data_IF_526115657800
#
_entry.id   IF_526115657800
#
_cell.length_a   1.000
_cell.length_b   1.000
_cell.length_c   1.000
_cell.angle_alpha   90.00
_cell.angle_beta   90.00
_cell.angle_gamma   90.00
#
_symmetry.space_group_name_H-M   'P 1'
#
loop_
_entity.id
_entity.type
_entity.pdbx_description
1 polymer ?
#
# COMPACT_ATOMS: atom_id res chain seq x y z
N UNK A 1 -15.51 12.05 13.54
CA UNK A 1 -14.79 13.17 12.75
C UNK A 1 -15.84 14.01 12.23
N UNK A 2 -15.91 15.20 12.79
CA UNK A 2 -16.70 16.02 12.76
C UNK A 2 -17.21 16.73 10.97
N UNK A 3 -18.55 16.57 10.26
CA UNK A 3 -19.08 16.64 8.90
C UNK A 3 -18.64 18.15 8.49
N UNK A 4 -18.47 19.15 9.16
CA UNK A 4 -17.98 20.35 9.78
C UNK A 4 -16.46 20.64 9.27
N UNK A 5 -15.24 19.96 10.01
CA UNK A 5 -13.68 19.97 10.16
C UNK A 5 -14.06 19.53 8.78
N UNK A 6 -14.24 18.75 7.69
CA UNK A 6 -14.03 18.15 6.59
C UNK A 6 -14.45 19.12 5.63
N UNK A 7 -15.92 19.68 5.55
CA UNK A 7 -16.10 20.92 4.58
C UNK A 7 -15.38 21.84 4.55
N UNK A 8 -14.74 22.03 6.58
CA UNK A 8 -14.03 23.63 6.38
C UNK A 8 -12.25 23.24 5.52
N UNK A 9 -11.93 21.91 5.55
CA UNK A 9 -10.69 21.21 5.09
C UNK A 9 -11.10 21.17 3.42
N UNK A 10 -12.01 20.90 2.85
CA UNK A 10 -12.17 20.79 1.47
C UNK A 10 -12.72 22.44 1.12
N UNK A 11 -12.97 22.88 1.65
CA UNK A 11 -13.48 24.31 1.28
C UNK A 11 -11.73 25.42 1.47
N UNK A 12 -11.16 25.14 2.68
CA UNK A 12 -10.07 26.05 2.85
C UNK A 12 -8.54 25.16 1.20
N UNK A 13 -9.00 23.87 0.95
CA UNK A 13 -8.23 23.42 0.21
C UNK A 13 -8.83 24.37 -1.25
N UNK A 14 -9.96 23.94 -1.57
CA UNK A 14 -10.52 24.64 -3.04
C UNK A 14 -9.77 26.34 -2.97
N UNK A 15 -10.12 26.87 -1.63
CA UNK A 15 -9.65 28.66 -1.70
C UNK A 15 -7.87 28.73 -2.32
N UNK A 16 -7.41 28.04 -1.72
CA UNK A 16 -6.17 27.79 -2.01
C UNK A 16 -5.50 27.81 -3.22
N UNK A 17 -6.46 26.39 -4.00
CA UNK A 17 -6.04 26.22 -5.06
C UNK A 17 -6.48 27.56 -6.21
N UNK A 18 -7.94 27.87 -6.04
CA UNK A 18 -7.94 29.09 -6.77
C UNK A 18 -7.14 30.47 -6.35
N UNK A 19 -6.86 30.66 -5.37
CA UNK A 19 -5.90 31.89 -5.05
C UNK A 19 -4.37 31.45 -5.65
N UNK A 20 -3.79 30.07 -5.78
CA UNK A 20 -2.66 29.85 -6.37
C UNK A 20 -2.93 30.21 -8.17
N UNK A 21 -4.11 29.57 -8.74
CA UNK A 21 -4.49 29.71 -9.71
C UNK A 21 -3.98 31.36 -9.99
N UNK A 22 -4.75 31.53 -9.18
CA UNK A 22 -5.11 33.53 -9.50
C UNK A 22 -3.57 33.89 -9.97
N UNK A 23 -2.48 33.94 -9.03
CA UNK A 23 -1.50 34.65 -8.16
C UNK A 23 -0.46 34.14 -9.40
N UNK A 24 -0.58 32.75 -9.99
CA UNK A 24 0.78 32.22 -11.12
C UNK A 24 0.51 31.26 -12.16
N UNK A 25 -1.10 31.64 -12.63
CA UNK A 25 -1.70 31.53 -13.97
C UNK A 25 -0.59 32.34 -15.13
N UNK A 26 -0.20 33.38 -15.12
CA UNK A 26 0.44 33.72 -16.29
C UNK A 26 1.53 33.61 -15.68
N UNK A 27 2.13 33.20 -14.71
CA UNK A 27 3.54 33.05 -14.63
C UNK A 27 4.14 31.61 -15.33
N UNK A 28 5.39 31.87 -16.51
CA UNK A 28 5.58 31.03 -17.43
C UNK A 28 7.42 30.84 -16.54
N UNK A 29 7.95 29.76 -16.74
CA UNK A 29 8.84 29.16 -16.49
C UNK A 29 9.91 28.50 -17.39
N UNK A 30 11.11 28.29 -17.54
CA UNK A 30 12.12 27.47 -18.55
C UNK A 30 12.09 26.17 -17.66
N UNK A 31 10.94 25.26 -17.85
CA UNK A 31 11.16 23.64 -17.01
C UNK A 31 12.51 22.96 -18.03
N UNK A 32 13.67 22.56 -17.00
CA UNK A 32 14.44 21.75 -17.70
C UNK A 32 14.19 20.37 -16.50
N UNK A 33 14.08 19.17 -17.65
CA UNK A 33 13.31 17.88 -17.09
C UNK A 33 15.08 17.18 -16.60
N UNK A 34 16.09 17.74 -17.19
CA UNK A 34 17.40 16.87 -17.79
C UNK A 34 17.58 16.58 -18.93
N UNK A 35 16.44 15.56 -19.24
CA UNK A 35 16.40 15.15 -20.87
C UNK A 35 15.48 15.92 -22.03
N UNK A 36 14.68 16.94 -21.65
CA UNK A 36 13.89 17.81 -22.38
C UNK A 36 14.00 19.15 -21.83
N UNK A 37 14.08 20.02 -22.32
CA UNK A 37 13.89 21.75 -22.15
C UNK A 37 12.46 22.00 -22.72
N UNK A 38 11.65 23.20 -22.30
CA UNK A 38 10.42 23.45 -21.64
C UNK A 38 10.23 24.66 -21.78
N UNK A 39 10.15 25.77 -22.96
CA UNK A 39 10.29 27.19 -22.55
C UNK A 39 9.10 27.61 -22.48
N UNK A 40 8.92 28.59 -21.45
CA UNK A 40 7.46 29.30 -21.29
C UNK A 40 6.66 28.37 -20.70
N UNK A 41 6.83 27.48 -20.15
CA UNK A 41 5.61 26.88 -19.56
C UNK A 41 4.99 26.91 -18.16
N UNK A 42 3.71 26.84 -18.29
CA UNK A 42 2.93 27.65 -17.23
C UNK A 42 3.21 26.74 -16.00
N UNK A 43 3.58 27.62 -14.97
CA UNK A 43 3.25 27.32 -13.20
C UNK A 43 2.28 26.29 -12.64
N UNK A 44 1.53 26.68 -13.12
CA UNK A 44 0.12 25.88 -12.40
C UNK A 44 0.35 24.61 -13.64
N UNK A 45 0.62 23.92 -14.45
CA UNK A 45 0.63 22.84 -14.90
C UNK A 45 1.64 21.97 -14.38
N UNK A 46 3.38 22.71 -14.10
CA UNK A 46 4.21 22.21 -13.44
C UNK A 46 3.34 21.25 -12.03
N UNK A 47 3.04 22.32 -11.23
CA UNK A 47 2.69 22.09 -10.08
C UNK A 47 1.17 20.83 -10.16
N UNK A 48 0.16 21.17 -11.21
CA UNK A 48 -0.51 19.95 -11.04
C UNK A 48 0.14 18.75 -11.21
N UNK A 49 1.01 18.62 -12.13
CA UNK A 49 1.80 17.68 -12.62
C UNK A 49 2.58 16.94 -11.84
N UNK A 50 3.08 17.32 -10.47
CA UNK A 50 4.08 17.24 -9.69
C UNK A 50 3.32 16.44 -8.66
N UNK A 51 1.91 17.11 -8.34
CA UNK A 51 1.04 16.59 -7.32
C UNK A 51 0.39 15.24 -7.79
N UNK A 52 0.39 15.15 -9.09
CA UNK A 52 -0.81 14.27 -9.62
C UNK A 52 0.42 13.15 -9.60
N UNK A 53 1.92 13.12 -9.75
CA UNK A 53 3.14 12.05 -10.17
C UNK A 53 2.76 11.56 -8.85
N UNK A 54 3.18 12.55 -7.55
CA UNK A 54 3.83 12.42 -6.16
C UNK A 54 2.27 11.55 -5.82
N UNK A 55 0.88 11.60 -5.98
CA UNK A 55 -0.13 10.81 -5.64
C UNK A 55 -0.01 9.45 -6.31
N UNK A 56 0.44 9.10 -7.67
CA UNK A 56 0.70 8.10 -8.06
C UNK A 56 2.03 7.23 -7.65
N UNK A 57 2.70 7.93 -7.49
CA UNK A 57 4.08 7.29 -6.80
C UNK A 57 3.56 6.60 -5.83
N UNK A 58 2.98 7.46 -4.65
CA UNK A 58 2.05 7.11 -3.09
C UNK A 58 1.05 6.00 -3.64
N UNK A 59 0.45 5.56 -4.32
CA UNK A 59 -0.61 4.52 -4.67
C UNK A 59 0.74 3.52 -5.46
N UNK A 60 1.55 3.91 -6.35
CA UNK A 60 1.97 2.77 -6.22
C UNK A 60 2.81 1.77 -5.28
N UNK A 61 3.59 2.91 -4.58
CA UNK A 61 4.76 2.16 -3.88
C UNK A 61 3.31 1.84 -2.36
N UNK A 62 2.05 2.31 -2.06
CA UNK A 62 1.17 1.55 -1.37
C UNK A 62 0.90 0.17 -1.53
N UNK A 63 0.09 0.38 -3.11
CA UNK A 63 0.36 -1.31 -3.33
C UNK A 63 1.25 -2.17 -3.61
N UNK A 64 2.33 -1.99 -4.11
CA UNK A 64 3.58 -2.73 -4.09
C UNK A 64 3.75 -3.29 -2.64
N UNK A 65 3.58 -2.27 -1.17
CA UNK A 65 3.57 -2.65 0.07
C UNK A 65 2.77 -3.71 0.68
N UNK A 66 1.44 -3.49 -0.28
CA UNK A 66 0.49 -4.50 0.64
C UNK A 66 0.31 -5.76 -0.21
N UNK A 67 0.80 -6.04 -1.10
CA UNK A 67 0.69 -7.16 -2.18
C UNK A 67 2.40 -7.49 -1.60
N UNK A 68 2.81 -7.55 -1.02
CA UNK A 68 4.50 -7.98 -0.54
C UNK A 68 3.84 -8.36 0.95
N UNK A 69 3.31 -7.27 1.76
CA UNK A 69 2.94 -8.02 3.15
C UNK A 69 2.02 -9.01 2.90
N UNK A 70 1.16 -9.20 2.19
CA UNK A 70 -0.10 -10.19 2.16
C UNK A 70 0.55 -11.50 1.24
N UNK A 71 1.92 -11.25 0.80
CA UNK A 71 2.70 -12.47 0.01
C UNK A 71 3.54 -13.24 1.80
N UNK A 72 4.34 -12.63 1.87
CA UNK A 72 4.92 -12.65 3.01
C UNK A 72 3.83 -13.56 4.50
N UNK A 73 2.64 -13.25 4.23
CA UNK A 73 1.66 -13.60 5.61
C UNK A 73 0.45 -14.69 4.84
N UNK A 74 0.91 -14.90 3.37
CA UNK A 74 0.12 -16.42 3.06
C UNK A 74 1.29 -17.05 3.22
N UNK A 75 3.10 -16.79 2.83
CA UNK A 75 3.91 -17.53 2.97
C UNK A 75 4.26 -18.37 4.62
N UNK A 76 4.08 -17.02 5.47
CA UNK A 76 3.67 -18.13 6.71
C UNK A 76 2.62 -19.14 7.40
N UNK A 77 1.28 -18.41 6.94
CA UNK A 77 0.33 -19.38 7.38
C UNK A 77 0.47 -20.91 6.38
N UNK A 78 1.14 -20.81 4.78
CA UNK A 78 1.16 -22.25 4.74
C UNK A 78 2.39 -22.69 5.77
N UNK A 79 3.68 -21.85 6.24
CA UNK A 79 4.53 -22.48 6.78
C UNK A 79 4.15 -23.18 7.96
N UNK A 80 3.20 -22.85 8.95
CA UNK A 80 2.57 -22.88 9.68
C UNK A 80 1.53 -24.28 9.74
N UNK A 81 1.00 -24.03 8.70
CA UNK A 81 -0.23 -25.26 8.75
C UNK A 81 0.45 -26.68 8.12
N UNK A 82 1.84 -26.86 7.47
CA UNK A 82 2.60 -27.19 7.93
C UNK A 82 3.33 -28.03 8.53
N UNK A 83 3.46 -27.18 9.74
CA UNK A 83 4.00 -27.80 10.73
C UNK A 83 3.28 -28.48 11.89
N UNK A 84 1.70 -27.53 11.77
CA UNK A 84 0.36 -28.25 12.35
C UNK A 84 0.23 -29.45 11.81
N UNK A 85 0.00 -29.89 10.61
CA UNK A 85 -0.23 -31.13 9.75
C UNK A 85 0.95 -32.12 10.13
N UNK A 86 1.98 -31.91 10.78
CA UNK A 86 3.46 -32.71 10.92
C UNK A 86 3.18 -33.04 12.21
N UNK A 87 2.62 -32.54 12.96
CA UNK A 87 2.13 -32.70 14.58
C UNK A 87 1.03 -33.60 14.72
N UNK A 88 0.12 -33.12 13.66
CA UNK A 88 -0.98 -34.38 14.17
C UNK A 88 -0.95 -35.62 13.10
N UNK A 89 0.06 -36.08 12.36
CA UNK A 89 1.06 -37.25 11.94
C UNK A 89 1.24 -38.27 13.06
N UNK A 90 2.13 -37.18 13.88
CA UNK A 90 2.84 -37.57 14.68
C UNK A 90 2.10 -38.29 16.10
N UNK A 91 1.16 -37.29 16.62
CA UNK A 91 0.09 -37.44 17.43
C UNK A 91 -0.62 -39.14 16.84
N UNK A 92 -1.31 -38.90 16.09
CA UNK A 92 -1.79 -40.28 15.62
C UNK A 92 -0.86 -41.38 15.86
N UNK A 93 0.46 -41.37 15.30
CA UNK A 93 1.48 -42.49 15.16
C UNK A 93 1.34 -43.50 16.60
N UNK A 94 1.96 -41.92 17.41
CA UNK A 94 1.69 -42.43 18.54
C UNK A 94 0.73 -42.86 19.25
N UNK A 95 -0.24 -42.45 19.28
CA UNK A 95 -1.89 -43.13 19.40
C UNK A 95 -2.23 -44.61 18.82
N UNK A 96 -1.84 -44.66 17.86
CA UNK A 96 -2.11 -45.95 17.20
C UNK A 96 -0.79 -47.08 17.68
N UNK A 97 0.09 -46.47 17.76
CA UNK A 97 1.16 -47.35 18.51
C UNK A 97 0.83 -48.08 19.97
N UNK A 98 0.29 -47.35 20.91
CA UNK A 98 -0.36 -47.38 22.06
C UNK A 98 -1.35 -48.31 21.85
N UNK A 99 -2.46 -48.33 21.25
CA UNK A 99 -3.44 -49.19 20.90
C UNK A 99 -3.49 -50.38 20.75
N UNK A 100 -1.87 -50.73 19.66
CA UNK A 100 -1.43 -51.85 19.19
C UNK A 100 -0.29 -52.66 20.18
N UNK A 101 0.15 -51.72 21.37
CA UNK A 101 0.50 -52.23 22.49
C UNK A 101 -0.04 -52.72 23.63
N UNK A 102 -1.36 -52.52 23.76
CA UNK A 102 -2.41 -52.82 24.22
C UNK A 102 -3.04 -53.32 24.28
N UNK A 103 -2.95 -54.19 22.96
CA UNK A 103 -3.71 -55.59 22.66
C UNK A 103 -3.25 -56.53 22.82
N UNK A 104 -1.79 -56.92 22.78
CA UNK A 104 -1.08 -58.08 23.19
C UNK A 104 -1.34 -59.11 24.66
N UNK A 105 -2.35 -58.29 25.56
CA UNK A 105 -2.70 -58.77 26.48
C UNK A 105 -3.89 -59.09 27.26
N UNK A 106 -4.53 -60.07 26.05
CA UNK A 106 -5.55 -60.78 26.45
C UNK A 106 -5.94 -62.33 26.01
#
# INVERSE_FOLDING_TARGET
MSRWLALTGVAAFVGLVIWFTAHNGDQRITLDLGFAQFYRFPVTMVAFAALLVGMLVMLLAGLHTDLRVRKILRDRLIEEARAEGATDLTQRDLFDAEDTAGGENT
#
